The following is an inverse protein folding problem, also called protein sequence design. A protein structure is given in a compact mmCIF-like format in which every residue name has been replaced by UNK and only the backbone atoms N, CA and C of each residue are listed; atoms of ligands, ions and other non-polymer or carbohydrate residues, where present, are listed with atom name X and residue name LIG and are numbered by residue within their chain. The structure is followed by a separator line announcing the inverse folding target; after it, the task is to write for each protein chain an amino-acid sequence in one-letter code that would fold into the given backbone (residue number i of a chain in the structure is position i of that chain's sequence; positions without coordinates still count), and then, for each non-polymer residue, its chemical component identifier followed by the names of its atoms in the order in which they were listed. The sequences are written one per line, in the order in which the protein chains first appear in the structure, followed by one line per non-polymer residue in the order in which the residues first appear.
data_IF_079869406715
#
_entry.id   IF_079869406715
#
_cell.length_a   1.000
_cell.length_b   1.000
_cell.length_c   1.000
_cell.angle_alpha   90.00
_cell.angle_beta   90.00
_cell.angle_gamma   90.00
#
_symmetry.space_group_name_H-M   'P 1'
#
loop_
_entity.id
_entity.type
_entity.pdbx_description
1 polymer ?
#
# COMPACT_ATOMS: atom_id res chain seq x y z
N UNK A 1 -3.79 -8.32 -6.81
CA UNK A 1 -2.62 -9.01 -8.25
C UNK A 1 -1.19 -9.47 -7.04
N UNK A 2 -0.75 -10.44 -6.60
CA UNK A 2 0.28 -11.43 -6.35
C UNK A 2 1.04 -10.94 -7.38
N UNK A 3 1.97 -10.33 -7.35
CA UNK A 3 3.59 -9.87 -8.12
C UNK A 3 3.98 -10.92 -8.24
N UNK A 4 4.05 -11.58 -9.27
CA UNK A 4 5.31 -12.86 -9.84
C UNK A 4 6.49 -12.84 -9.29
N UNK A 5 7.08 -12.50 -8.58
CA UNK A 5 8.37 -11.98 -8.26
C UNK A 5 8.94 -12.39 -7.05
N UNK A 6 10.37 -13.12 -6.79
CA UNK A 6 11.27 -13.85 -5.69
C UNK A 6 11.22 -13.35 -4.46
N UNK A 7 10.66 -14.06 -3.42
CA UNK A 7 10.55 -13.49 -1.92
C UNK A 7 11.51 -12.70 -1.68
N UNK A 8 11.85 -11.25 -1.51
CA UNK A 8 12.88 -10.56 -0.71
C UNK A 8 13.56 -10.14 -2.26
N UNK A 9 13.25 -10.43 -3.35
CA UNK A 9 13.71 -9.37 -4.69
C UNK A 9 14.20 -8.26 -4.59
N UNK A 10 13.52 -7.25 -3.84
CA UNK A 10 14.19 -6.04 -3.76
C UNK A 10 15.50 -5.80 -3.26
N UNK A 11 15.98 -7.10 -2.65
CA UNK A 11 16.91 -6.61 -1.83
C UNK A 11 18.80 -6.72 -2.66
N UNK A 12 17.85 -7.43 -3.64
CA UNK A 12 18.88 -7.67 -4.82
C UNK A 12 19.27 -6.55 -5.76
N UNK A 13 18.69 -5.35 -5.74
CA UNK A 13 18.58 -4.63 -6.92
C UNK A 13 18.86 -3.14 -6.18
N UNK A 14 20.11 -2.90 -7.00
CA UNK A 14 20.78 -1.71 -6.57
C UNK A 14 20.01 -0.27 -6.52
N UNK A 15 19.13 -0.24 -7.27
CA UNK A 15 18.15 1.09 -7.50
C UNK A 15 17.48 1.26 -6.25
N UNK A 16 17.36 0.33 -5.37
CA UNK A 16 16.25 0.57 -3.94
C UNK A 16 17.34 0.83 -2.98
N UNK A 17 17.00 2.39 -2.39
CA UNK A 17 17.94 2.69 -1.13
C UNK A 17 17.50 2.07 0.19
N UNK A 18 18.29 1.27 1.11
CA UNK A 18 18.02 0.29 2.06
C UNK A 18 16.85 0.98 2.87
N UNK A 19 15.84 0.66 3.58
CA UNK A 19 14.99 0.80 4.29
C UNK A 19 14.53 -0.28 5.61
N UNK A 20 13.93 0.45 6.66
CA UNK A 20 13.63 -0.56 7.74
C UNK A 20 12.08 -2.08 7.06
N UNK A 21 13.10 -2.86 6.41
CA UNK A 21 11.74 -4.14 6.17
C UNK A 21 11.76 -5.11 7.10
N UNK A 22 11.77 -5.19 8.08
CA UNK A 22 11.46 -5.53 9.50
C UNK A 22 9.67 -5.93 9.71
N UNK A 23 9.14 -5.21 9.35
CA UNK A 23 7.54 -4.76 9.33
C UNK A 23 7.01 -4.54 7.86
N UNK A 24 5.31 -4.84 8.17
CA UNK A 24 5.03 -4.23 6.49
C UNK A 24 4.73 -2.67 6.31
N UNK A 25 5.30 -2.91 4.75
CA UNK A 25 5.32 -1.53 4.33
C UNK A 25 4.30 -1.29 3.29
N UNK A 26 4.08 -0.30 2.95
CA UNK A 26 2.51 0.35 2.00
C UNK A 26 3.53 1.37 1.17
N UNK A 27 3.34 1.16 0.09
CA UNK A 27 3.78 2.12 -0.82
C UNK A 27 2.55 2.66 -1.22
N UNK A 28 2.37 4.12 -0.79
CA UNK A 28 1.13 5.23 -1.29
C UNK A 28 1.30 6.34 -1.88
N UNK A 29 0.01 6.47 -3.01
CA UNK A 29 0.54 7.80 -3.62
C UNK A 29 -0.16 8.69 -2.18
N UNK A 30 0.87 9.62 -2.30
CA UNK A 30 0.94 10.89 -1.52
C UNK A 30 -0.27 11.85 -1.86
N UNK A 31 -0.60 11.83 -3.31
CA UNK A 31 -1.46 13.10 -3.97
C UNK A 31 -2.85 12.96 -3.76
N UNK A 32 -3.33 10.89 -3.81
CA UNK A 32 -4.28 10.63 -3.60
C UNK A 32 -5.32 10.62 -2.24
N UNK A 33 -6.83 10.97 -2.06
CA UNK A 33 -7.13 11.47 -0.81
C UNK A 33 -7.52 9.63 -0.04
N UNK A 34 -8.16 8.68 -1.03
CA UNK A 34 -8.16 7.38 -0.91
C UNK A 34 -7.02 6.72 -0.10
N UNK A 35 -6.10 7.27 -0.65
CA UNK A 35 -4.39 6.13 -0.16
C UNK A 35 -4.02 6.91 0.91
N UNK A 36 -4.19 8.68 1.56
CA UNK A 36 -4.01 8.88 2.56
C UNK A 36 -5.19 8.53 3.84
N UNK A 37 -6.63 8.34 3.08
CA UNK A 37 -7.74 7.59 4.19
C UNK A 37 -7.42 6.24 4.57
N UNK A 38 -6.50 5.64 3.48
CA UNK A 38 -6.52 4.42 3.57
C UNK A 38 -4.98 4.36 4.89
N UNK A 39 -3.64 5.34 4.02
CA UNK A 39 -2.53 4.99 5.28
C UNK A 39 -3.10 5.78 6.53
N UNK A 40 -3.93 6.36 6.91
CA UNK A 40 -4.82 6.53 8.17
C UNK A 40 -5.20 5.71 8.92
N UNK A 41 -5.74 5.12 8.41
CA UNK A 41 -7.10 4.00 8.49
C UNK A 41 -6.08 2.82 9.22
N UNK A 42 -4.84 2.32 8.77
CA UNK A 42 -3.40 1.33 8.77
C UNK A 42 -3.31 1.87 10.24
N UNK A 43 -2.97 2.84 9.99
CA UNK A 43 -2.07 3.39 11.53
C UNK A 43 -2.92 3.56 12.41
N UNK A 44 -4.30 4.11 12.37
CA UNK A 44 -5.09 3.82 13.53
C UNK A 44 -5.45 2.34 14.04
N UNK A 45 -5.62 1.61 13.35
CA UNK A 45 -5.79 -0.12 13.68
C UNK A 45 -4.30 -0.35 13.82
N UNK A 46 -3.41 -0.50 13.77
CA UNK A 46 -1.65 -0.58 13.79
C UNK A 46 -1.59 -0.65 15.41
N UNK A 47 -1.88 -1.27 16.43
CA UNK A 47 -1.59 -1.89 17.71
C UNK A 47 -0.42 -2.54 17.63
N UNK A 48 0.00 -2.85 17.41
CA UNK A 48 1.88 -3.58 17.07
C UNK A 48 2.24 -2.23 16.79
N UNK A 49 2.06 -1.47 15.94
CA UNK A 49 3.32 -0.44 15.72
C UNK A 49 4.20 -1.03 14.86
N UNK A 50 3.20 -1.34 13.74
CA UNK A 50 4.52 -2.05 12.91
C UNK A 50 4.59 -2.04 11.47
N UNK A 51 3.88 -1.24 11.22
CA UNK A 51 3.47 -0.99 9.58
C UNK A 51 4.29 0.46 9.25
N UNK A 52 4.77 0.63 7.96
CA UNK A 52 5.46 1.85 7.70
C UNK A 52 4.66 2.64 6.39
N UNK A 53 4.67 3.69 6.43
CA UNK A 53 4.18 3.52 5.17
C UNK A 53 5.28 4.90 4.37
N UNK A 54 4.88 4.41 3.03
CA UNK A 54 6.25 5.37 2.26
C UNK A 54 5.71 6.20 1.02
N UNK A 55 5.71 7.05 0.92
CA UNK A 55 5.24 8.40 -0.26
C UNK A 55 5.36 7.44 -1.82
N UNK A 56 4.63 6.97 -3.01
CA UNK A 56 4.61 6.86 -4.25
C UNK A 56 6.00 7.62 -4.55
N UNK A 57 6.07 9.39 -4.22
CA UNK A 57 6.72 10.57 -4.79
C UNK A 57 8.08 10.27 -3.98
N UNK A 58 8.49 9.58 -2.99
CA UNK A 58 9.81 9.54 -2.81
C UNK A 58 10.78 8.48 -3.24
N UNK A 59 11.87 9.00 -3.54
CA UNK A 59 13.06 8.26 -4.27
C UNK A 59 12.83 6.70 -3.85
N UNK A 60 12.52 6.40 -2.24
CA UNK A 60 12.01 4.88 -2.06
C UNK A 60 11.04 4.55 -2.49
N UNK A 61 9.78 5.04 -2.79
CA UNK A 61 8.64 4.76 -3.51
C UNK A 61 8.85 4.73 -5.20
N UNK A 62 8.90 5.46 -5.26
CA UNK A 62 9.78 5.24 -6.89
C UNK A 62 10.48 3.76 -7.70
N UNK A 63 11.30 3.69 -6.72
CA UNK A 63 12.56 2.56 -6.98
C UNK A 63 11.55 1.36 -6.74
N UNK A 64 10.73 1.18 -5.32
CA UNK A 64 9.86 0.20 -4.99
C UNK A 64 8.57 -0.51 -6.22
N UNK A 65 8.32 0.74 -6.35
CA UNK A 65 7.05 0.75 -7.52
C UNK A 65 7.49 0.19 -8.98
N UNK A 66 8.74 1.03 -9.16
CA UNK A 66 9.25 0.79 -10.46
C UNK A 66 9.79 -0.74 -10.24
N UNK A 67 10.33 -1.38 -9.39
CA UNK A 67 10.81 -2.77 -8.97
C UNK A 67 9.74 -4.12 -9.14
N UNK A 68 8.71 -3.56 -8.76
CA UNK A 68 7.49 -4.56 -9.08
C UNK A 68 6.80 -3.61 -10.34
N UNK A 69 7.16 -3.20 -10.91
CA UNK A 69 6.32 -3.05 -12.63
C UNK A 69 5.10 -2.50 -12.02
N UNK A 70 4.44 -1.66 -11.30
CA UNK A 70 3.72 -0.16 -11.06
C UNK A 70 4.39 0.72 -11.80
N UNK A 71 3.53 1.71 -12.52
CA UNK A 71 4.02 2.87 -13.16
C UNK A 71 3.97 4.12 -11.51
N UNK A 72 5.43 4.56 -11.73
CA UNK A 72 4.85 5.45 -10.58
C UNK A 72 4.14 7.10 -10.76
N UNK A 73 3.96 7.05 -12.16
CA UNK A 73 3.53 8.20 -12.90
C UNK A 73 1.86 8.29 -12.79
N UNK A 74 1.49 6.86 -12.59
CA UNK A 74 0.12 7.21 -13.33
C UNK A 74 0.10 5.48 -12.20
N UNK A 75 0.07 5.32 -10.81
CA UNK A 75 0.07 4.32 -10.24
C UNK A 75 -1.13 3.77 -10.58
N UNK A 76 -1.81 3.00 -11.01
CA UNK A 76 -3.06 2.13 -11.06
C UNK A 76 -3.24 1.13 -9.67
N UNK A 77 -2.74 1.17 -8.75
CA UNK A 77 -2.65 0.64 -7.05
C UNK A 77 -1.75 1.06 -6.65
N UNK A 78 -1.71 0.39 -5.64
CA UNK A 78 -0.74 0.86 -3.88
C UNK A 78 0.29 -0.33 -3.91
N UNK A 79 1.11 -0.41 -3.28
CA UNK A 79 2.31 -1.93 -3.37
C UNK A 79 1.95 -1.81 -1.79
N UNK A 80 2.02 -3.03 -1.09
CA UNK A 80 2.06 -3.83 0.26
C UNK A 80 3.44 -4.90 -0.11
N UNK A 81 4.23 -4.51 1.14
CA UNK A 81 5.30 -5.40 1.47
C UNK A 81 4.87 -5.94 2.53
N UNK A 82 5.33 -7.34 2.62
CA UNK A 82 5.32 -8.10 4.22
C UNK A 82 6.13 -9.48 3.73
N UNK A 83 6.97 -9.43 4.75
CA UNK A 83 7.98 -10.59 4.24
C UNK A 83 9.16 -10.99 3.36
N UNK A 84 9.04 -9.90 2.64
CA UNK A 84 9.55 -9.98 0.83
C UNK A 84 8.38 -10.12 0.15
N UNK A 85 7.45 -10.57 0.20
CA UNK A 85 6.29 -10.66 -1.12
C UNK A 85 5.36 -9.34 -1.44
N UNK A 86 5.55 -9.10 -2.42
CA UNK A 86 4.86 -8.03 -3.42
C UNK A 86 3.30 -8.19 -3.10
N UNK A 87 2.17 -7.49 -2.52
CA UNK A 87 0.40 -7.46 -3.14
C UNK A 87 0.28 -5.67 -3.43
N UNK A 88 -0.80 -6.23 -4.03
CA UNK A 88 -1.27 -4.69 -4.48
C UNK A 88 -2.82 -5.07 -5.00
N UNK A 89 -3.64 -3.95 -4.66
CA UNK A 89 -4.97 -3.88 -5.08
C UNK A 89 -5.45 -3.99 -4.16
N UNK A 90 -6.56 -4.89 -4.47
CA UNK A 90 -7.52 -5.86 -3.01
C UNK A 90 -6.73 -6.95 -2.16
N UNK A 91 -6.05 -7.39 -3.08
CA UNK A 91 -4.89 -8.60 -1.81
C UNK A 91 -3.57 -7.77 -1.06
N UNK A 92 -3.35 -6.37 -1.69
CA UNK A 92 -2.86 -5.64 -0.50
C UNK A 92 -3.86 -5.67 0.45
N UNK A 93 -5.17 -5.28 0.22
CA UNK A 93 -6.03 -4.80 1.86
C UNK A 93 -6.54 -5.78 2.60
N UNK A 94 -6.30 -7.13 1.65
CA UNK A 94 -6.28 -8.07 2.73
C UNK A 94 -5.86 -8.83 3.41
N UNK A 95 -4.41 -8.92 2.99
CA UNK A 95 -3.24 -9.01 3.86
C UNK A 95 -2.96 -8.16 5.14
N UNK A 96 -3.43 -6.84 4.75
CA UNK A 96 -3.44 -6.09 5.46
C UNK A 96 -4.32 -5.90 7.31
N UNK A 97 -5.81 -6.70 6.36
CA UNK A 97 -6.14 -6.93 7.22
C UNK A 97 -6.06 -7.95 7.79
N UNK A 98 -5.39 -9.04 7.52
CA UNK A 98 -5.21 -9.86 7.84
C UNK A 98 -4.01 -10.12 9.08
N UNK A 99 -3.04 -9.09 9.16
CA UNK A 99 -1.90 -8.66 9.60
C UNK A 99 -2.33 -7.50 11.31
N UNK A 100 -3.75 -6.86 10.79
CA UNK A 100 -4.48 -5.94 11.66
C UNK A 100 -4.87 -6.50 12.45
N UNK A 101 -5.60 -7.98 12.13
CA UNK A 101 -6.10 -8.95 13.22
C UNK A 101 -7.52 -8.09 14.09
N UNK A 102 -8.10 -9.35 14.59
CA UNK A 102 -9.41 -9.13 15.42
C UNK A 102 -10.38 -9.11 14.07
N UNK A 103 -11.51 -7.61 14.05
CA UNK A 103 -12.78 -7.74 13.42
C UNK A 103 -11.52 -7.38 12.09
N UNK A 104 -10.86 -7.24 11.75
CA UNK A 104 -9.72 -6.71 10.20
C UNK A 104 -9.84 -8.39 9.34
N UNK A 105 -9.84 -8.99 10.49
CA UNK A 105 -9.92 -10.31 9.54
C UNK A 105 -11.29 -10.70 9.13
N UNK A 106 -12.26 -10.32 9.04
CA UNK A 106 -13.44 -10.44 8.23
C UNK A 106 -13.63 -9.83 7.07
N UNK A 107 -12.87 -8.68 6.93
CA UNK A 107 -12.03 -8.49 5.34
C UNK A 107 -11.69 -9.86 4.52
N UNK A 108 -11.34 -10.83 5.04
CA UNK A 108 -11.07 -11.52 4.48
C UNK A 108 -12.66 -12.64 3.38
N UNK A 109 -13.81 -12.01 4.14
CA UNK A 109 -15.12 -12.69 3.38
C UNK A 109 -15.15 -11.77 1.96
N UNK A 110 -14.25 -10.71 2.09
CA UNK A 110 -14.14 -10.27 0.34
C UNK A 110 -13.05 -11.33 -0.71
N UNK A 111 -13.00 -11.83 -0.18
CA UNK A 111 -11.99 -13.35 -1.09
C UNK A 111 -13.04 -13.92 -1.86
N UNK A 112 -14.41 -14.46 -0.84
CA UNK A 112 -15.43 -15.18 -1.42
C UNK A 112 -15.72 -14.56 -3.06
N UNK A 113 -15.35 -12.94 -3.23
CA UNK A 113 -15.69 -12.35 -4.66
C UNK A 113 -14.42 -13.07 -5.17
N UNK A 114 -15.31 -13.55 -6.39
CA UNK A 114 -14.26 -14.23 -7.57
C UNK A 114 -13.55 -12.89 -8.37
N UNK A 115 -12.19 -13.27 -8.35
CA UNK A 115 -10.96 -12.50 -8.91
C UNK A 115 -11.14 -11.56 -9.92
N UNK A 116 -12.17 -11.69 -11.20
CA UNK A 116 -12.22 -11.15 -11.88
C UNK A 116 -13.40 -10.07 -12.12
N UNK A 117 -13.72 -10.01 -10.54
CA UNK A 117 -15.22 -9.02 -10.16
C UNK A 117 -14.09 -8.31 -9.22
N UNK A 118 -13.37 -8.67 -8.39
CA UNK A 118 -12.22 -8.16 -7.25
C UNK A 118 -11.61 -6.82 -8.43
N UNK A 119 -10.75 -7.99 -9.19
CA UNK A 119 -10.18 -6.47 -10.31
C UNK A 119 -11.05 -5.89 -11.06
N UNK A 120 -12.00 -5.81 -11.91
CA UNK A 120 -13.49 -4.89 -11.95
C UNK A 120 -13.74 -3.66 -11.34
N UNK A 121 -14.09 -4.69 -9.38
CA UNK A 121 -14.45 -3.27 -9.03
C UNK A 121 -13.21 -2.00 -8.40
N UNK A 122 -12.14 -3.12 -7.98
CA UNK A 122 -10.81 -2.34 -7.90
C UNK A 122 -10.69 -0.92 -9.15
N UNK A 123 -10.71 -1.65 -10.48
CA UNK A 123 -10.24 -1.03 -11.59
C UNK A 123 -11.56 0.46 -11.77
N UNK A 124 -12.80 0.08 -11.30
CA UNK A 124 -13.34 1.18 -11.50
C UNK A 124 -13.17 2.08 -10.17
N UNK A 125 -12.46 1.81 -9.02
CA UNK A 125 -12.15 2.80 -8.48
C UNK A 125 -10.81 3.57 -8.30
N UNK A 126 -9.84 2.98 -8.84
CA UNK A 126 -9.16 2.97 -9.14
C UNK A 126 -9.10 4.41 -10.17
N UNK A 127 -9.44 4.38 -11.47
CA UNK A 127 -10.31 5.24 -11.94
C UNK A 127 -10.76 6.30 -11.87
N UNK A 128 -11.28 6.11 -10.69
CA UNK A 128 -12.16 7.06 -10.25
C UNK A 128 -11.89 7.95 -9.40
N UNK A 129 -10.76 7.34 -8.46
CA UNK A 129 -10.15 7.86 -7.14
C UNK A 129 -10.50 9.51 -7.05
N UNK A 130 -9.68 10.16 -7.71
CA UNK A 130 -9.63 11.41 -7.71
C UNK A 130 -11.32 12.43 -7.92
N UNK A 131 -12.08 11.41 -8.52
CA UNK A 131 -13.17 12.03 -8.73
C UNK A 131 -14.45 11.59 -7.46
N UNK A 132 -13.80 10.28 -6.53
CA UNK A 132 -14.66 10.05 -5.32
C UNK A 132 -13.93 10.53 -4.38
N UNK A 133 -12.77 10.65 -3.84
CA UNK A 133 -11.58 11.15 -3.11
C UNK A 133 -11.06 12.40 -3.03
N UNK A 134 -10.84 12.93 -4.10
CA UNK A 134 -10.46 13.94 -4.28
C UNK A 134 -8.84 14.27 -4.34
N UNK A 135 -7.84 15.02 -4.74
CA UNK A 135 -6.65 15.11 -4.30
C UNK A 135 -6.56 15.30 -2.84
N UNK A 136 -5.28 15.03 -2.34
CA UNK A 136 -4.70 15.36 -0.90
C UNK A 136 -3.06 15.23 -0.71
N UNK A 137 -2.71 15.52 0.34
CA UNK A 137 -1.63 15.79 0.54
C UNK A 137 -1.08 15.00 2.11
N UNK A 138 -0.71 13.67 1.60
CA UNK A 138 -0.06 12.28 2.57
C UNK A 138 1.12 13.47 3.77
N UNK A 139 1.87 13.83 2.57
CA UNK A 139 3.46 14.09 3.33
C UNK A 139 3.09 15.30 4.47
N UNK A 140 1.76 15.99 4.09
CA UNK A 140 1.59 17.30 4.84
C UNK A 140 0.30 16.69 6.11
N UNK A 141 0.64 15.64 6.25
CA UNK A 141 -0.97 15.05 7.47
C UNK A 141 -0.74 15.72 8.51
N UNK A 142 -1.11 16.05 9.76
CA UNK A 142 -1.56 16.89 10.49
C UNK A 142 -2.25 15.47 11.69
N UNK A 143 -2.25 14.26 11.26
CA UNK A 143 -2.21 13.04 11.71
C UNK A 143 -0.60 12.71 12.83
N UNK A 144 -0.24 12.96 13.34
CA UNK A 144 0.93 12.92 14.30
C UNK A 144 1.00 11.58 14.34
N UNK A 145 -0.09 10.43 14.61
CA UNK A 145 0.52 9.23 14.44
C UNK A 145 1.05 8.48 13.27
N UNK A 146 0.37 9.20 11.89
CA UNK A 146 0.78 8.99 10.77
C UNK A 146 1.83 9.27 10.19
N UNK A 147 2.48 10.18 11.00
CA UNK A 147 3.63 11.56 10.41
C UNK A 147 5.21 10.30 11.22
N UNK A 148 4.58 9.76 12.33
CA UNK A 148 5.78 8.85 13.20
C UNK A 148 5.90 7.56 12.19
N UNK A 149 5.06 6.65 11.21
CA UNK A 149 4.99 5.81 10.13
C UNK A 149 5.46 6.40 9.08
N UNK A 150 5.52 7.48 8.49
CA UNK A 150 6.03 8.14 7.37
C UNK A 150 7.32 8.15 7.35
N UNK A 151 8.09 7.04 5.97
CA UNK A 151 9.47 7.10 5.38
C UNK A 151 9.49 8.36 4.14
N UNK A 152 10.39 9.54 4.64
CA UNK A 152 10.16 10.06 3.44
C UNK A 152 11.91 10.30 2.88
#
# INVERSE_FOLDING_TARGET
MEIKQRQFSYRDDASIPPFPDQGPVSVMDASCGLCAKGAAWIVRNDRNQEFRIIPLQSKLGEALASHYGLDPANPSSWLYLENGTAYTSLDALLHVGERLGGIWKALRILMILPKPLRDRMYGVVARNRYKFFGRTDLCSTQDPELRKRLLL
#
